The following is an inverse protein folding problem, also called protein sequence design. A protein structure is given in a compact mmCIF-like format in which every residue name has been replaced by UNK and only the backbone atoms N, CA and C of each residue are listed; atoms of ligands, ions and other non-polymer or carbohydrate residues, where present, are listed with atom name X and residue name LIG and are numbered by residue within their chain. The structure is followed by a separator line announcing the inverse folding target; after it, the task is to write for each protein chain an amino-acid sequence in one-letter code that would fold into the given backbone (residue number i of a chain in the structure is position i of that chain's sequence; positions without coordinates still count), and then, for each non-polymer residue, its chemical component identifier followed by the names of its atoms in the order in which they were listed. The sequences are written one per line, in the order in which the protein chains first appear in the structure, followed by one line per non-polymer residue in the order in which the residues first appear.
data_IF_955678350066
#
_entry.id   IF_955678350066
#
_cell.length_a   1.000
_cell.length_b   1.000
_cell.length_c   1.000
_cell.angle_alpha   90.00
_cell.angle_beta   90.00
_cell.angle_gamma   90.00
#
_symmetry.space_group_name_H-M   'P 1'
#
loop_
_entity.id
_entity.type
_entity.pdbx_description
1 polymer ?
#
# COMPACT_ATOMS: atom_id res chain seq x y z
N UNK A 1 -43.54 -54.51 8.90
CA UNK A 1 -43.69 -54.00 7.87
C UNK A 1 -42.75 -52.47 7.88
N UNK A 2 -41.54 -53.02 7.63
CA UNK A 2 -40.43 -51.75 7.61
C UNK A 2 -40.26 -50.60 6.12
N UNK A 3 -40.81 -49.44 6.81
CA UNK A 3 -40.64 -48.46 5.84
C UNK A 3 -39.20 -48.07 5.57
N UNK A 4 -38.61 -47.93 4.25
CA UNK A 4 -37.21 -48.03 3.49
C UNK A 4 -36.99 -46.23 4.32
N UNK A 5 -35.62 -46.01 4.51
CA UNK A 5 -35.11 -45.20 4.77
C UNK A 5 -34.55 -43.90 3.48
N UNK A 6 -35.15 -42.74 3.12
CA UNK A 6 -34.74 -42.03 2.07
C UNK A 6 -32.99 -41.47 2.34
N UNK A 7 -31.75 -42.23 1.81
CA UNK A 7 -30.73 -41.27 1.65
C UNK A 7 -30.80 -40.31 1.44
N UNK A 8 -30.63 -39.29 1.92
CA UNK A 8 -30.08 -37.82 1.54
C UNK A 8 -28.75 -37.95 0.82
N UNK A 9 -28.33 -38.24 -0.46
CA UNK A 9 -27.44 -37.87 -0.96
C UNK A 9 -26.82 -36.48 -0.44
N UNK A 10 -25.96 -35.96 0.59
CA UNK A 10 -25.57 -34.68 0.56
C UNK A 10 -24.10 -34.76 0.04
N UNK A 11 -23.29 -34.05 -0.99
CA UNK A 11 -22.23 -34.05 -1.82
C UNK A 11 -21.68 -32.89 -0.45
N UNK A 12 -20.52 -33.64 -0.40
CA UNK A 12 -19.00 -32.81 -0.80
C UNK A 12 -18.40 -32.15 0.28
N UNK A 13 -17.71 -33.08 1.26
CA UNK A 13 -16.37 -31.95 2.00
C UNK A 13 -16.90 -31.69 3.53
N UNK A 14 -15.93 -32.28 4.24
CA UNK A 14 -15.06 -32.19 5.46
C UNK A 14 -13.98 -33.40 5.31
N UNK A 15 -13.11 -33.15 4.66
CA UNK A 15 -11.91 -34.38 5.48
C UNK A 15 -11.99 -34.16 7.07
N UNK A 16 -12.35 -35.07 8.13
CA UNK A 16 -11.87 -35.62 8.94
C UNK A 16 -10.81 -36.20 9.32
N UNK A 17 -10.00 -35.47 8.66
CA UNK A 17 -8.90 -36.18 9.52
C UNK A 17 -8.65 -35.65 10.64
N UNK A 18 -8.09 -36.86 11.16
CA UNK A 18 -7.78 -36.58 13.06
C UNK A 18 -6.44 -36.37 12.74
N UNK A 19 -6.54 -34.46 12.82
CA UNK A 19 -5.95 -33.40 13.39
C UNK A 19 -5.09 -33.39 14.73
N UNK A 20 -4.12 -34.01 15.11
CA UNK A 20 -3.30 -33.70 16.17
C UNK A 20 -3.54 -33.16 17.29
N UNK A 21 -3.74 -33.01 18.47
CA UNK A 21 -3.72 -31.68 19.44
C UNK A 21 -2.63 -30.73 18.89
N UNK A 22 -1.11 -30.70 18.58
CA UNK A 22 -1.00 -29.68 18.74
C UNK A 22 -0.95 -29.05 16.67
N UNK A 23 -1.04 -29.82 15.56
CA UNK A 23 -1.86 -29.34 14.39
C UNK A 23 -2.68 -28.93 14.66
N UNK A 24 -3.97 -28.82 15.71
CA UNK A 24 -5.13 -28.13 16.18
C UNK A 24 -4.79 -26.58 16.31
N UNK A 25 -3.76 -26.39 17.92
CA UNK A 25 -3.55 -25.35 17.94
C UNK A 25 -3.02 -24.22 17.05
N UNK A 26 -1.95 -24.72 16.06
CA UNK A 26 -1.30 -24.16 14.86
C UNK A 26 -2.89 -23.98 13.77
N UNK A 27 -3.50 -24.56 13.49
CA UNK A 27 -4.62 -24.16 12.46
C UNK A 27 -5.44 -22.74 13.17
N UNK A 28 -5.59 -22.90 14.51
CA UNK A 28 -6.14 -21.95 14.95
C UNK A 28 -6.07 -20.68 15.06
N UNK A 29 -4.14 -20.76 15.51
CA UNK A 29 -3.31 -19.59 15.25
C UNK A 29 -3.80 -18.85 14.01
N UNK A 30 -3.11 -19.86 13.02
CA UNK A 30 -3.26 -19.05 11.92
C UNK A 30 -4.73 -18.69 11.17
N UNK A 31 -6.13 -19.60 12.11
CA UNK A 31 -6.91 -18.88 11.59
C UNK A 31 -7.18 -17.40 12.27
N UNK A 32 -6.79 -17.17 13.31
CA UNK A 32 -6.53 -16.16 14.60
C UNK A 32 -5.73 -15.01 13.83
N UNK A 33 -4.65 -15.16 13.04
CA UNK A 33 -3.66 -14.94 12.42
C UNK A 33 -4.58 -13.53 10.85
N UNK A 34 -4.86 -14.58 10.10
CA UNK A 34 -6.01 -14.55 8.96
C UNK A 34 -7.35 -13.63 9.54
N UNK A 35 -7.81 -13.90 10.29
CA UNK A 35 -8.77 -13.23 10.93
C UNK A 35 -8.74 -11.87 11.48
N UNK A 36 -7.52 -11.60 12.31
CA UNK A 36 -6.39 -10.37 12.34
C UNK A 36 -6.45 -9.59 11.23
N UNK A 37 -5.74 -10.15 10.14
CA UNK A 37 -5.36 -10.05 8.72
C UNK A 37 -6.69 -9.37 7.85
N UNK A 38 -7.43 -9.76 8.11
CA UNK A 38 -8.60 -9.37 7.58
C UNK A 38 -9.16 -8.46 7.89
N UNK A 39 -9.69 -8.46 9.58
CA UNK A 39 -10.16 -6.59 10.08
C UNK A 39 -9.42 -5.50 9.92
N UNK A 40 -7.86 -6.08 10.12
CA UNK A 40 -7.05 -4.89 10.07
C UNK A 40 -6.40 -4.24 8.25
N UNK A 41 -6.55 -5.44 7.54
CA UNK A 41 -6.82 -5.15 5.92
C UNK A 41 -8.30 -4.01 5.55
N UNK A 42 -9.72 -5.00 6.21
CA UNK A 42 -10.64 -4.22 5.96
C UNK A 42 -11.46 -3.12 6.44
N UNK A 43 -10.84 -2.54 7.87
CA UNK A 43 -10.83 -1.93 8.74
C UNK A 43 -10.23 -0.25 7.85
N UNK A 44 -8.79 -0.54 8.12
CA UNK A 44 -8.15 0.74 7.89
C UNK A 44 -7.34 0.96 6.78
N UNK A 45 -7.08 -0.32 5.99
CA UNK A 45 -6.30 -0.80 4.61
C UNK A 45 -7.46 -0.34 3.24
N UNK A 46 -8.70 -0.67 3.96
CA UNK A 46 -9.62 -0.39 2.57
C UNK A 46 -10.11 1.12 1.84
N UNK A 47 -10.46 1.23 3.35
CA UNK A 47 -10.39 2.72 2.74
C UNK A 47 -9.64 3.63 2.49
N UNK A 48 -8.07 3.72 2.57
CA UNK A 48 -6.85 3.97 2.52
C UNK A 48 -6.57 3.27 1.46
N UNK A 49 -6.39 2.26 0.81
CA UNK A 49 -6.59 1.62 -0.82
C UNK A 49 -7.70 1.96 -1.70
N UNK A 50 -8.48 2.39 -0.89
CA UNK A 50 -9.92 3.13 -2.10
C UNK A 50 -9.74 4.40 -2.48
N UNK A 51 -9.13 5.14 -1.40
CA UNK A 51 -8.62 6.81 -1.48
C UNK A 51 -7.87 6.94 -1.99
N UNK A 52 -6.65 5.78 -2.40
CA UNK A 52 -5.47 6.25 -3.09
C UNK A 52 -5.58 5.37 -4.63
N UNK A 53 -6.18 3.79 -4.48
CA UNK A 53 -6.49 3.93 -5.97
C UNK A 53 -7.44 4.37 -6.49
N UNK A 54 -8.51 5.24 -6.24
CA UNK A 54 -9.56 6.41 -6.65
C UNK A 54 -8.75 7.63 -6.75
N UNK A 55 -7.82 8.19 -6.36
CA UNK A 55 -7.37 9.40 -6.32
C UNK A 55 -5.88 9.06 -7.36
N UNK A 56 -5.09 8.10 -7.56
CA UNK A 56 -4.01 8.01 -7.58
C UNK A 56 -3.69 7.59 -9.43
N UNK A 57 -4.77 6.85 -9.52
CA UNK A 57 -5.33 6.21 -10.59
C UNK A 57 -5.77 7.28 -11.27
N UNK A 58 -7.04 8.04 -11.10
CA UNK A 58 -7.16 9.28 -11.60
C UNK A 58 -5.93 10.25 -12.27
N UNK A 59 -4.59 10.62 -11.06
CA UNK A 59 -3.80 11.20 -11.53
C UNK A 59 -2.71 9.91 -12.27
N UNK A 60 -3.10 9.89 -13.36
CA UNK A 60 -2.47 9.55 -14.66
C UNK A 60 -1.65 10.85 -15.35
N UNK A 61 -0.55 11.53 -14.81
CA UNK A 61 -0.06 12.32 -15.08
C UNK A 61 0.48 12.61 -16.27
N UNK A 62 -0.10 13.11 -17.50
CA UNK A 62 0.50 12.87 -18.97
C UNK A 62 1.80 13.65 -19.33
N UNK A 63 2.20 13.89 -18.09
CA UNK A 63 3.55 14.60 -18.22
C UNK A 63 4.70 13.80 -18.58
N UNK A 64 5.41 13.61 -19.79
CA UNK A 64 6.26 12.78 -19.96
C UNK A 64 7.51 13.05 -18.95
N UNK A 65 7.69 12.68 -17.76
CA UNK A 65 9.41 12.72 -16.89
C UNK A 65 10.30 12.25 -17.19
N UNK A 66 11.42 12.35 -16.69
CA UNK A 66 12.69 11.21 -16.79
C UNK A 66 13.22 11.65 -15.18
N UNK A 67 13.23 10.39 -14.86
CA UNK A 67 13.70 9.75 -13.80
C UNK A 67 15.44 10.28 -13.60
N UNK A 68 15.45 11.48 -12.92
CA UNK A 68 17.27 11.82 -12.46
C UNK A 68 16.89 12.36 -10.99
N UNK A 69 19.01 12.05 -10.30
CA UNK A 69 19.08 12.58 -8.94
C UNK A 69 19.40 13.64 -9.38
N UNK A 70 19.33 14.49 -10.47
CA UNK A 70 19.39 16.09 -10.53
C UNK A 70 18.13 16.99 -10.65
N UNK A 71 17.72 16.98 -9.19
CA UNK A 71 16.48 17.64 -9.17
C UNK A 71 16.40 19.39 -8.81
N UNK A 72 17.46 20.47 -9.06
CA UNK A 72 17.64 21.92 -9.13
C UNK A 72 16.52 22.46 -9.40
N UNK A 73 15.82 21.54 -11.04
CA UNK A 73 15.15 22.55 -11.91
C UNK A 73 13.46 21.92 -12.30
N UNK A 74 13.10 20.91 -11.05
CA UNK A 74 11.93 20.27 -11.15
C UNK A 74 11.22 21.33 -10.07
N UNK A 75 9.89 21.72 -10.92
CA UNK A 75 9.01 21.89 -10.14
C UNK A 75 7.77 21.10 -9.31
N UNK A 76 7.23 21.84 -8.56
CA UNK A 76 6.32 20.72 -7.54
C UNK A 76 5.55 19.79 -8.51
N UNK A 77 5.22 20.00 -9.47
CA UNK A 77 4.28 18.84 -10.66
C UNK A 77 5.18 17.93 -10.79
N UNK A 78 6.19 18.40 -11.36
CA UNK A 78 7.18 17.88 -12.08
C UNK A 78 7.66 16.80 -11.33
N UNK A 79 8.15 17.23 -10.31
CA UNK A 79 8.83 16.28 -8.42
C UNK A 79 7.10 14.90 -8.75
N UNK A 80 6.26 15.56 -7.99
CA UNK A 80 4.85 14.84 -8.22
C UNK A 80 5.04 14.06 -9.10
N UNK A 81 4.91 13.54 -10.21
CA UNK A 81 5.23 12.81 -11.12
C UNK A 81 6.16 11.95 -10.82
N UNK A 82 7.39 12.38 -10.86
CA UNK A 82 8.56 12.05 -10.85
C UNK A 82 8.67 10.49 -9.54
N UNK A 83 7.80 11.26 -8.81
CA UNK A 83 7.89 10.40 -7.60
C UNK A 83 6.76 9.05 -7.80
N UNK A 84 5.44 9.39 -8.56
CA UNK A 84 4.89 8.94 -8.66
C UNK A 84 5.30 7.79 -9.93
N UNK A 85 6.17 7.77 -10.31
CA UNK A 85 6.88 7.19 -11.71
C UNK A 85 7.96 6.28 -11.33
N UNK A 86 8.58 7.25 -10.21
CA UNK A 86 9.93 6.13 -9.47
C UNK A 86 9.08 5.11 -8.82
N UNK A 87 7.93 5.11 -8.13
CA UNK A 87 7.23 4.58 -7.33
C UNK A 87 6.34 3.19 -8.27
N UNK A 88 6.04 3.42 -9.09
CA UNK A 88 5.17 2.78 -9.77
C UNK A 88 6.07 1.81 -10.62
N UNK A 89 7.34 2.17 -11.19
CA UNK A 89 8.23 1.71 -11.44
C UNK A 89 8.92 0.45 -10.04
N UNK A 90 8.71 0.73 -9.42
CA UNK A 90 9.51 0.14 -8.05
C UNK A 90 11.10 0.67 -8.23
N UNK A 91 11.10 1.78 -8.45
CA UNK A 91 12.69 2.07 -8.46
C UNK A 91 12.76 1.73 -6.68
N UNK A 92 14.45 1.46 -6.65
CA UNK A 92 14.73 1.38 -5.27
C UNK A 92 16.42 1.70 -5.07
N UNK A 93 16.50 3.33 -6.06
CA UNK A 93 17.81 3.96 -5.87
C UNK A 93 17.63 4.76 -5.17
N UNK A 94 18.82 4.70 -3.91
CA UNK A 94 18.69 5.26 -3.03
C UNK A 94 19.53 7.10 -2.74
N UNK A 95 20.19 7.06 -4.05
CA UNK A 95 20.61 8.62 -4.17
C UNK A 95 19.24 9.22 -5.46
N UNK A 96 18.21 8.60 -6.02
CA UNK A 96 17.09 9.17 -6.78
C UNK A 96 16.01 9.40 -5.50
N UNK A 97 16.02 8.70 -4.32
CA UNK A 97 14.72 8.93 -3.87
C UNK A 97 15.34 10.16 -2.13
N UNK A 98 16.95 10.13 -2.20
CA UNK A 98 17.36 11.38 -1.57
C UNK A 98 17.35 12.35 -1.97
N UNK A 99 17.75 12.41 -3.23
CA UNK A 99 17.46 13.96 -4.11
C UNK A 99 16.17 14.61 -4.03
N UNK A 100 15.23 13.55 -4.66
CA UNK A 100 14.14 13.75 -4.30
C UNK A 100 13.48 14.40 -2.87
N UNK A 101 14.14 13.36 -1.28
CA UNK A 101 13.22 14.29 -0.65
C UNK A 101 14.11 15.98 -0.19
N UNK A 102 15.36 16.23 -0.67
CA UNK A 102 15.92 16.95 -0.70
C UNK A 102 15.15 18.45 -1.36
N UNK A 103 14.08 18.36 -2.88
CA UNK A 103 13.86 19.05 -3.18
C UNK A 103 12.51 19.10 -2.99
N UNK A 104 11.71 18.25 -2.91
CA UNK A 104 10.27 18.36 -2.03
C UNK A 104 10.35 19.11 -0.92
N UNK A 105 11.36 18.89 0.01
CA UNK A 105 11.48 19.67 1.14
C UNK A 105 11.56 21.84 0.64
N UNK A 106 12.55 21.71 -0.29
CA UNK A 106 12.89 22.90 -0.59
C UNK A 106 11.82 23.44 -1.42
N UNK A 107 10.76 22.98 -2.00
CA UNK A 107 9.21 23.14 -2.69
C UNK A 107 8.39 23.11 -1.62
N UNK A 108 8.35 22.76 -0.47
CA UNK A 108 7.30 22.01 0.76
C UNK A 108 6.08 23.31 0.31
N UNK A 109 6.47 24.87 0.61
CA UNK A 109 5.55 26.02 0.61
C UNK A 109 4.55 25.79 -0.71
N UNK A 110 4.97 24.86 -1.37
CA UNK A 110 4.54 25.18 -3.01
C UNK A 110 3.11 24.20 -3.36
N UNK A 111 3.72 22.68 -2.41
CA UNK A 111 2.74 22.13 -2.85
C UNK A 111 1.29 21.92 -2.32
N UNK A 112 0.56 21.35 -2.81
CA UNK A 112 -0.77 21.25 -3.02
C UNK A 112 -1.15 19.86 -1.97
N UNK A 113 -2.11 20.16 -1.36
CA UNK A 113 -2.16 18.55 -0.51
C UNK A 113 -2.43 17.85 -0.92
N UNK A 114 -3.04 17.59 -2.66
CA UNK A 114 -3.25 16.35 -3.59
C UNK A 114 -1.70 15.83 -4.19
N UNK A 115 -0.85 16.75 -4.15
CA UNK A 115 0.59 16.68 -4.54
C UNK A 115 1.18 15.95 -3.51
N UNK A 116 1.18 16.36 -2.24
CA UNK A 116 1.46 15.54 -0.93
C UNK A 116 1.09 14.56 -0.59
N UNK A 117 -0.67 14.53 -1.13
CA UNK A 117 -1.02 12.91 -0.86
C UNK A 117 -0.29 11.80 -1.72
N UNK A 118 0.40 12.33 -3.19
CA UNK A 118 0.85 11.38 -3.55
C UNK A 118 2.66 10.83 -3.95
N UNK A 119 3.39 12.15 -3.41
CA UNK A 119 4.59 12.00 -2.89
C UNK A 119 4.62 11.12 -1.58
N UNK A 120 3.74 11.20 -0.54
CA UNK A 120 3.63 10.42 0.39
C UNK A 120 3.37 8.92 0.03
N UNK A 121 2.00 8.74 -0.67
CA UNK A 121 1.82 7.14 -1.62
C UNK A 121 3.59 6.56 -1.85
N UNK A 122 4.07 7.83 -2.83
CA UNK A 122 4.89 7.17 -3.37
C UNK A 122 6.08 6.65 -2.53
N UNK A 123 6.55 7.30 -1.58
CA UNK A 123 7.22 6.95 -0.80
C UNK A 123 7.15 5.86 0.24
N UNK A 124 5.81 5.94 0.43
CA UNK A 124 5.14 4.62 1.66
C UNK A 124 5.28 3.08 0.36
N UNK A 125 4.77 3.52 -0.80
CA UNK A 125 5.22 2.73 -1.87
C UNK A 125 6.25 1.44 -2.28
N UNK A 126 7.48 2.82 -1.95
CA UNK A 126 8.72 2.43 -2.87
C UNK A 126 9.53 1.91 -1.31
N UNK A 127 8.61 1.74 -0.03
CA UNK A 127 9.25 1.61 1.33
C UNK A 127 10.68 2.43 1.03
N UNK A 128 10.85 3.60 0.80
CA UNK A 128 11.90 4.64 1.42
C UNK A 128 11.52 5.47 2.87
N UNK A 129 12.28 5.12 3.69
CA UNK A 129 12.21 5.73 4.83
C UNK A 129 13.10 7.12 5.03
N UNK A 130 13.04 8.18 4.84
CA UNK A 130 13.77 9.42 4.95
C UNK A 130 13.02 9.95 6.33
N UNK A 131 14.08 9.87 7.98
CA UNK A 131 13.73 10.56 8.56
C UNK A 131 13.54 11.96 8.81
N UNK A 132 14.31 12.71 8.41
CA UNK A 132 14.18 13.98 7.82
C UNK A 132 13.65 14.25 7.28
N UNK A 133 12.83 13.73 6.27
CA UNK A 133 12.08 14.20 5.16
C UNK A 133 10.66 13.75 5.98
N UNK A 134 10.48 12.87 6.62
CA UNK A 134 9.11 13.18 7.10
C UNK A 134 8.86 14.25 8.20
N UNK A 135 9.97 14.12 9.65
CA UNK A 135 9.48 14.94 10.43
C UNK A 135 9.61 16.00 10.05
N UNK A 136 10.12 16.98 8.81
CA UNK A 136 10.39 18.31 8.15
C UNK A 136 8.65 18.66 7.52
N UNK A 137 8.18 17.07 6.78
CA UNK A 137 7.08 17.40 6.10
C UNK A 137 5.76 17.24 7.04
N UNK A 138 5.99 16.14 8.06
CA UNK A 138 4.52 15.87 8.94
C UNK A 138 3.82 17.51 9.38
N UNK A 139 4.45 18.39 9.74
CA UNK A 139 3.82 19.84 10.38
C UNK A 139 3.50 20.61 9.28
N UNK A 140 3.40 20.25 7.68
CA UNK A 140 2.93 20.85 6.93
C UNK A 140 1.53 19.99 6.70
N UNK A 141 1.16 19.31 7.08
CA UNK A 141 -0.04 18.56 7.20
C UNK A 141 -0.83 19.07 8.14
N UNK A 142 -2.06 19.90 8.08
CA UNK A 142 -3.00 20.07 8.15
C UNK A 142 -4.27 18.96 8.22
#
# INVERSE_FOLDING_TARGET
MLRLSKARHGMGGIFHARVRPQERITLRAIREENHLRKEGIARYNKRWRSWAQNRVRQFRLPLPVTLTSDTALMDSNYMTTCVQKAAALRKHDVHLWFGYSKRILELKDELQPDQLGYILWGYGKSSFLDGNFYRAMMPTIK
#
